data_IF_588346309491
#
_entry.id   IF_588346309491
#
_cell.length_a   1.000
_cell.length_b   1.000
_cell.length_c   1.000
_cell.angle_alpha   90.00
_cell.angle_beta   90.00
_cell.angle_gamma   90.00
#
_symmetry.space_group_name_H-M   'P 1'
#
loop_
_entity.id
_entity.type
_entity.pdbx_description
1 polymer ?
#
# COMPACT_ATOMS: atom_id res chain seq x y z
N UNK A 1 4.61 -12.78 -22.62
CA UNK A 1 4.33 -12.85 -21.19
C UNK A 1 4.31 -11.57 -20.97
N UNK A 2 3.22 -11.57 -19.49
CA UNK A 2 3.48 -9.76 -19.42
C UNK A 2 2.69 -10.19 -17.66
N UNK A 3 3.62 -9.37 -17.31
CA UNK A 3 3.04 -9.70 -15.69
C UNK A 3 3.64 -8.46 -15.11
N UNK A 4 2.96 -7.84 -14.27
CA UNK A 4 3.10 -6.61 -13.02
C UNK A 4 3.60 -7.13 -11.99
N UNK A 5 4.53 -5.82 -11.41
CA UNK A 5 4.94 -5.96 -10.16
C UNK A 5 4.01 -6.10 -8.76
N UNK A 6 4.05 -6.86 -7.78
CA UNK A 6 2.86 -7.15 -6.78
C UNK A 6 3.41 -5.89 -5.48
N UNK A 7 3.16 -4.48 -6.14
CA UNK A 7 2.90 -3.41 -5.54
C UNK A 7 1.52 -3.17 -5.17
N UNK A 8 1.00 -2.02 -4.33
CA UNK A 8 -0.19 -1.41 -4.43
C UNK A 8 -1.29 -2.73 -4.23
N UNK A 9 -1.05 -3.47 -3.66
CA UNK A 9 -2.02 -4.98 -3.69
C UNK A 9 -2.32 -5.36 -2.64
N UNK A 10 -3.29 -5.50 -2.60
CA UNK A 10 -4.07 -6.42 -1.43
C UNK A 10 -4.41 -8.10 -1.55
N UNK A 11 -3.62 -8.80 -0.57
CA UNK A 11 -4.20 -9.89 -0.08
C UNK A 11 -4.84 -10.35 0.73
N UNK A 12 -6.07 -11.03 0.09
CA UNK A 12 -7.11 -11.85 1.21
C UNK A 12 -6.77 -13.09 1.79
N UNK A 13 -6.51 -13.14 2.92
CA UNK A 13 -6.46 -14.74 3.10
C UNK A 13 -6.96 -14.93 4.96
N UNK A 14 -7.47 -16.23 5.16
CA UNK A 14 -7.88 -16.61 6.29
C UNK A 14 -8.95 -15.29 7.42
N UNK A 15 -9.58 -14.95 5.90
CA UNK A 15 -10.67 -13.80 7.32
C UNK A 15 -10.11 -12.22 7.43
N UNK A 16 -8.27 -12.12 6.97
CA UNK A 16 -7.98 -11.17 7.10
C UNK A 16 -7.70 -10.47 5.45
N UNK A 17 -7.28 -9.40 5.86
CA UNK A 17 -6.45 -8.47 4.32
C UNK A 17 -5.33 -8.02 4.65
N UNK A 18 -4.41 -7.80 4.06
CA UNK A 18 -3.01 -7.36 4.13
C UNK A 18 -2.76 -6.32 3.07
N UNK A 19 -1.87 -5.64 2.99
CA UNK A 19 -1.09 -5.27 2.05
C UNK A 19 0.27 -4.15 2.32
N UNK A 20 0.78 -3.96 1.79
CA UNK A 20 2.67 -3.67 2.03
C UNK A 20 2.70 -2.39 1.29
N UNK A 21 3.34 -1.53 1.64
CA UNK A 21 3.88 -0.17 0.97
C UNK A 21 5.50 0.15 1.54
N UNK A 22 6.58 0.80 0.37
CA UNK A 22 7.52 0.98 0.80
C UNK A 22 7.83 1.83 -0.12
N UNK A 23 9.74 2.41 0.61
CA UNK A 23 10.20 3.58 0.00
C UNK A 23 11.63 3.47 -0.36
N UNK A 24 12.45 3.86 -1.52
CA UNK A 24 13.76 3.68 -1.67
C UNK A 24 14.11 4.53 -1.04
N UNK A 25 15.48 3.92 -0.21
CA UNK A 25 15.94 4.66 0.65
C UNK A 25 17.98 5.08 -0.08
N UNK A 26 17.71 6.61 -0.02
CA UNK A 26 19.20 7.15 -0.06
C UNK A 26 20.17 7.95 0.39
N UNK A 27 21.01 8.07 0.14
CA UNK A 27 21.57 8.86 0.87
C UNK A 27 21.39 10.42 1.57
N UNK A 28 20.53 11.47 1.15
CA UNK A 28 19.25 12.34 1.85
C UNK A 28 18.52 12.37 2.14
N UNK A 29 17.73 11.39 1.96
CA UNK A 29 16.22 10.53 2.38
C UNK A 29 16.67 10.71 4.62
N UNK A 30 14.87 11.58 4.83
CA UNK A 30 14.95 11.30 5.94
C UNK A 30 14.12 10.85 6.79
N UNK A 31 14.19 10.22 7.70
CA UNK A 31 12.95 8.65 8.15
C UNK A 31 11.71 9.80 7.94
N UNK A 32 11.14 10.61 8.45
CA UNK A 32 10.22 11.49 8.25
C UNK A 32 9.70 11.45 7.10
N UNK A 33 10.23 11.88 5.95
CA UNK A 33 9.62 12.17 4.68
C UNK A 33 9.59 10.76 3.79
N UNK A 34 10.15 9.70 4.03
CA UNK A 34 10.09 8.40 3.79
C UNK A 34 8.68 7.73 4.51
N UNK A 35 8.38 7.92 6.00
CA UNK A 35 6.64 7.24 6.58
C UNK A 35 6.47 7.77 5.93
N UNK A 36 6.07 9.12 5.50
CA UNK A 36 4.91 9.80 4.69
C UNK A 36 5.11 9.64 3.64
N UNK A 37 5.62 9.35 3.13
CA UNK A 37 5.59 8.33 1.25
C UNK A 37 4.53 7.07 1.67
N UNK A 38 5.55 6.29 2.58
CA UNK A 38 5.16 4.91 2.71
C UNK A 38 3.32 5.09 3.20
N UNK A 39 3.34 6.04 3.72
CA UNK A 39 1.39 5.84 4.44
C UNK A 39 0.59 6.33 2.99
N UNK A 40 1.43 7.35 2.23
CA UNK A 40 0.49 8.08 1.02
C UNK A 40 0.21 7.16 0.07
N UNK A 41 1.11 6.24 -0.07
CA UNK A 41 1.44 5.09 -0.94
C UNK A 41 0.17 3.56 -0.52
N UNK A 42 0.30 4.09 0.76
CA UNK A 42 -0.90 2.61 1.60
C UNK A 42 -2.12 3.58 1.02
N UNK A 43 -2.44 4.89 1.43
CA UNK A 43 -3.62 5.63 1.74
C UNK A 43 -4.79 4.43 0.50
N UNK A 44 -4.31 4.75 -0.67
CA UNK A 44 -4.91 4.11 -1.99
C UNK A 44 -5.92 2.70 -1.56
N UNK A 45 -4.94 2.24 -1.45
CA UNK A 45 -5.68 0.75 -0.63
C UNK A 45 -6.20 1.02 0.42
N UNK A 46 -6.23 1.72 1.31
CA UNK A 46 -7.46 2.05 2.48
C UNK A 46 -8.47 2.54 1.97
N UNK A 47 -8.78 3.28 1.22
CA UNK A 47 -9.27 4.15 0.56
C UNK A 47 -10.69 2.82 -0.16
N UNK A 48 -9.71 2.18 -0.68
CA UNK A 48 -10.63 1.30 -1.84
C UNK A 48 -11.56 0.25 -0.93
N UNK A 49 -10.45 -0.29 0.18
CA UNK A 49 -11.15 -0.96 1.26
C UNK A 49 -12.38 -0.32 1.42
N UNK A 50 -12.26 0.81 1.93
CA UNK A 50 -13.31 1.66 2.71
C UNK A 50 -14.86 1.79 1.79
N UNK A 51 -14.40 2.21 0.32
CA UNK A 51 -15.33 2.11 -0.64
C UNK A 51 -15.85 0.82 -0.54
N UNK A 52 -15.39 -0.37 -0.86
CA UNK A 52 -15.89 -1.64 -0.86
C UNK A 52 -16.72 -2.01 0.36
N UNK A 53 -16.32 -1.81 1.38
CA UNK A 53 -17.57 -1.87 2.76
C UNK A 53 -18.80 -1.17 2.58
N UNK A 54 -19.06 0.45 2.34
CA UNK A 54 -19.92 0.90 1.41
C UNK A 54 -21.23 0.64 0.84
N UNK A 55 -20.45 0.05 -0.33
CA UNK A 55 -21.12 -0.82 -1.47
C UNK A 55 -22.09 -2.55 -0.97
N UNK A 56 -21.44 -3.14 0.39
CA UNK A 56 -22.35 -3.64 0.91
C UNK A 56 -23.31 -3.23 2.01
#
# INVERSE_FOLDING_TARGET
MDQAIAIRTIVFSKGRYSFQAGGGIVADSTPEYEFKEVLAKSEILRAALAMAVEEM
#
